data_IF_317189614137
#
_entry.id   IF_317189614137
#
_cell.length_a   1.000
_cell.length_b   1.000
_cell.length_c   1.000
_cell.angle_alpha   90.00
_cell.angle_beta   90.00
_cell.angle_gamma   90.00
#
_symmetry.space_group_name_H-M   'P 1'
#
loop_
_entity.id
_entity.type
_entity.pdbx_description
1 polymer ?
#
# COMPACT_ATOMS: atom_id res chain seq x y z
N UNK A 1 26.05 -3.87 -18.55
CA UNK A 1 25.25 -2.81 -18.47
C UNK A 1 25.94 -1.77 -17.32
N UNK A 2 25.90 0.00 -18.24
CA UNK A 2 26.76 0.60 -17.49
C UNK A 2 25.84 1.20 -16.30
N UNK A 3 26.60 1.65 -14.95
CA UNK A 3 26.00 2.29 -13.85
C UNK A 3 24.66 2.81 -14.07
N UNK A 4 24.90 3.48 -14.70
CA UNK A 4 24.10 4.86 -14.75
C UNK A 4 22.69 4.30 -15.31
N UNK A 5 22.39 3.43 -16.28
CA UNK A 5 21.87 2.81 -17.10
C UNK A 5 20.79 1.74 -15.81
N UNK A 6 22.03 1.39 -14.88
CA UNK A 6 21.39 0.58 -13.85
C UNK A 6 19.96 1.40 -13.06
N UNK A 7 20.83 2.66 -12.63
CA UNK A 7 20.18 3.33 -11.66
C UNK A 7 18.76 3.75 -12.33
N UNK A 8 18.39 4.33 -13.85
CA UNK A 8 17.84 4.41 -14.50
C UNK A 8 16.82 3.41 -15.06
N UNK A 9 17.07 2.10 -15.12
CA UNK A 9 16.33 1.07 -15.02
C UNK A 9 15.76 0.88 -13.52
N UNK A 10 16.18 0.86 -12.24
CA UNK A 10 15.96 1.35 -11.18
C UNK A 10 15.16 2.03 -10.69
N UNK A 11 15.23 3.21 -11.07
CA UNK A 11 14.25 4.24 -11.14
C UNK A 11 13.24 3.80 -11.63
N UNK A 12 12.72 3.37 -12.60
CA UNK A 12 11.77 2.96 -13.45
C UNK A 12 10.87 2.05 -13.08
N UNK A 13 11.68 1.37 -12.14
CA UNK A 13 11.07 0.15 -11.82
C UNK A 13 10.58 -0.18 -10.77
N UNK A 14 11.04 1.08 -10.29
CA UNK A 14 10.49 1.42 -8.80
C UNK A 14 9.03 2.48 -9.02
N UNK A 15 9.02 3.28 -9.68
CA UNK A 15 7.92 3.98 -10.50
C UNK A 15 6.45 3.09 -10.78
N UNK A 16 6.96 1.32 -11.52
CA UNK A 16 6.18 0.88 -11.77
C UNK A 16 5.93 -0.33 -10.85
N UNK A 17 6.02 -0.78 -9.89
CA UNK A 17 6.02 -1.60 -8.77
C UNK A 17 5.64 -0.97 -7.96
N UNK A 18 4.85 0.32 -7.81
CA UNK A 18 3.79 0.28 -6.54
C UNK A 18 2.29 0.44 -7.08
N UNK A 19 2.40 -0.87 -6.94
CA UNK A 19 0.61 -1.78 -6.83
C UNK A 19 0.91 -1.98 -5.57
N UNK A 20 -0.31 -1.69 -5.33
CA UNK A 20 -0.72 -1.73 -3.50
C UNK A 20 -1.77 -0.44 -3.34
N UNK A 21 -2.90 -1.26 -2.64
CA UNK A 21 -4.08 -0.65 -2.10
C UNK A 21 -3.36 0.73 -0.69
N UNK A 22 -3.29 -0.59 -0.27
CA UNK A 22 -2.58 -0.08 1.50
C UNK A 22 -1.29 0.34 1.64
N UNK A 23 -1.03 1.45 2.37
CA UNK A 23 0.53 2.00 2.90
C UNK A 23 0.36 1.37 4.34
N UNK A 24 1.72 0.61 4.51
CA UNK A 24 2.20 0.13 5.64
C UNK A 24 3.27 0.64 6.24
N UNK A 25 3.30 0.90 7.25
CA UNK A 25 4.14 1.70 8.08
C UNK A 25 4.89 0.56 9.01
N UNK A 26 6.37 0.24 8.58
CA UNK A 26 6.77 -0.68 9.02
C UNK A 26 8.10 -0.14 9.48
N UNK A 27 9.24 -1.37 10.57
CA UNK A 27 10.54 -0.90 11.09
C UNK A 27 11.72 -2.12 10.59
N UNK A 28 12.61 -1.30 10.02
CA UNK A 28 13.40 -2.51 9.39
C UNK A 28 14.40 -3.03 10.64
N UNK A 29 14.47 -2.58 11.99
CA UNK A 29 14.85 -2.86 13.21
C UNK A 29 14.31 -3.55 13.79
N UNK A 30 12.60 -4.07 13.58
CA UNK A 30 11.37 -4.42 14.48
C UNK A 30 10.56 -5.34 13.90
N UNK A 31 9.95 -6.17 14.03
CA UNK A 31 8.46 -6.83 13.70
C UNK A 31 7.62 -5.99 13.46
N UNK A 32 7.68 -4.65 13.56
CA UNK A 32 6.83 -3.84 13.41
C UNK A 32 6.31 -3.25 12.49
N UNK A 33 4.71 -4.22 12.04
CA UNK A 33 4.20 -3.75 10.40
C UNK A 33 2.76 -2.98 10.84
N UNK A 34 2.04 -2.26 10.46
CA UNK A 34 0.78 -1.86 10.50
C UNK A 34 0.41 -1.24 9.57
N UNK A 35 -0.80 -1.48 8.87
CA UNK A 35 -1.43 -0.52 7.87
C UNK A 35 -1.78 1.01 8.28
N UNK A 36 -1.52 1.63 7.31
CA UNK A 36 -1.22 3.49 8.28
C UNK A 36 -2.28 3.39 8.87
N UNK A 37 -3.79 3.17 8.80
CA UNK A 37 -4.82 3.40 9.46
C UNK A 37 -5.05 2.98 11.02
N UNK A 38 -3.88 1.86 11.13
CA UNK A 38 -3.65 1.55 12.26
C UNK A 38 -2.45 2.30 13.24
N UNK A 39 -1.69 2.42 12.02
CA UNK A 39 -0.51 2.46 12.50
C UNK A 39 -0.08 3.34 14.02
N UNK A 40 0.68 2.93 14.42
CA UNK A 40 1.41 4.22 15.83
C UNK A 40 2.65 4.26 15.44
N UNK A 41 3.33 5.95 16.28
CA UNK A 41 5.02 5.71 17.18
C UNK A 41 5.35 6.16 18.31
N UNK A 42 6.51 5.55 18.74
CA UNK A 42 6.47 5.82 19.90
C UNK A 42 6.25 7.67 20.46
N UNK A 43 5.87 7.87 21.14
CA UNK A 43 5.34 9.40 21.63
C UNK A 43 6.06 9.53 23.21
N UNK A 44 6.98 10.81 23.06
CA UNK A 44 7.23 11.04 24.47
C UNK A 44 7.30 12.21 24.87
N UNK A 45 6.40 12.77 25.81
CA UNK A 45 6.14 13.80 26.49
C UNK A 45 7.12 15.07 26.33
N UNK A 46 7.04 16.04 25.83
CA UNK A 46 8.26 17.11 25.68
C UNK A 46 8.02 17.94 27.29
N UNK A 47 9.51 17.98 28.13
CA UNK A 47 9.63 18.61 28.90
C UNK A 47 10.25 19.88 28.84
N UNK A 48 9.78 20.71 27.67
CA UNK A 48 10.00 21.76 27.86
C UNK A 48 9.29 22.76 28.15
N UNK A 49 10.06 23.62 28.80
CA UNK A 49 9.61 24.36 30.26
C UNK A 49 9.95 26.04 29.32
N UNK A 50 8.27 26.49 28.66
CA UNK A 50 8.39 27.87 27.95
C UNK A 50 7.59 28.53 28.96
N UNK A 51 7.42 30.10 28.68
CA UNK A 51 7.10 31.21 29.91
C UNK A 51 5.47 30.74 28.80
N UNK A 52 4.43 31.16 29.64
CA UNK A 52 3.12 31.30 29.14
C UNK A 52 2.67 32.52 28.52
N UNK A 53 2.37 33.07 27.63
CA UNK A 53 2.05 34.63 27.03
C UNK A 53 0.56 33.99 27.32
N UNK A 54 0.06 35.98 27.48
CA UNK A 54 -1.08 36.29 26.95
C UNK A 54 -2.22 35.76 26.19
N UNK A 55 -3.35 35.30 25.98
CA UNK A 55 -4.17 35.40 24.82
C UNK A 55 -4.79 36.42 24.54
N UNK A 56 -4.22 36.67 22.80
CA UNK A 56 -4.41 37.90 22.46
C UNK A 56 -5.16 37.21 20.73
N UNK A 57 -6.52 38.35 20.71
CA UNK A 57 -7.14 37.79 19.75
C UNK A 57 -6.22 39.12 18.19
N UNK A 58 -6.03 38.18 17.11
CA UNK A 58 -5.81 39.08 15.99
C UNK A 58 -6.57 38.72 15.01
N UNK A 59 -6.42 39.82 14.17
CA UNK A 59 -7.38 39.97 12.99
C UNK A 59 -6.40 39.25 11.72
N UNK A 60 -6.82 38.11 11.08
CA UNK A 60 -6.18 37.53 10.01
C UNK A 60 -7.20 37.75 8.97
N UNK A 61 -7.65 38.34 7.76
CA UNK A 61 -8.56 38.60 6.93
C UNK A 61 -8.23 38.01 5.96
N UNK A 62 -9.13 36.76 5.39
CA UNK A 62 -8.54 36.18 3.97
C UNK A 62 -7.64 35.22 4.40
N UNK A 63 -7.51 34.69 5.36
CA UNK A 63 -6.31 33.20 5.84
C UNK A 63 -7.05 32.31 6.29
N UNK A 64 -7.27 30.85 5.99
CA UNK A 64 -7.48 30.12 6.20
C UNK A 64 -7.03 28.98 6.29
N UNK A 65 -5.87 28.54 5.76
CA UNK A 65 -5.00 27.15 5.84
C UNK A 65 -4.36 27.76 7.03
N UNK A 66 -3.54 26.56 7.45
CA UNK A 66 -2.64 26.60 8.49
C UNK A 66 -0.98 26.94 8.02
N UNK A 67 -0.79 27.21 6.53
CA UNK A 67 0.04 27.42 6.07
C UNK A 67 0.26 28.70 5.68
N UNK A 68 -1.30 29.34 5.39
CA UNK A 68 -1.16 30.51 5.11
C UNK A 68 -1.10 31.28 6.67
N UNK A 69 -1.99 31.02 7.86
CA UNK A 69 -2.08 31.64 9.04
C UNK A 69 -0.64 31.62 9.88
N UNK A 70 0.33 30.60 9.51
CA UNK A 70 1.98 30.54 9.91
C UNK A 70 2.33 31.17 9.23
N UNK A 71 1.94 31.80 8.02
CA UNK A 71 2.97 32.66 7.28
C UNK A 71 2.95 33.92 8.00
N UNK A 72 1.20 34.50 7.79
CA UNK A 72 1.09 35.78 8.03
C UNK A 72 1.08 35.61 9.57
N UNK A 73 1.79 35.01 10.28
CA UNK A 73 1.31 35.51 11.55
C UNK A 73 3.27 35.30 12.36
N UNK A 74 3.90 35.00 11.51
CA UNK A 74 4.97 34.53 10.86
C UNK A 74 5.47 33.56 11.84
N UNK A 75 4.97 32.33 12.41
CA UNK A 75 4.88 31.52 13.02
C UNK A 75 5.23 30.24 12.18
N UNK A 76 6.21 29.00 13.02
CA UNK A 76 6.04 27.36 12.38
C UNK A 76 4.79 26.92 12.61
N UNK A 77 4.57 26.27 11.36
CA UNK A 77 3.27 25.19 11.41
C UNK A 77 2.53 24.33 12.91
N UNK A 78 4.20 24.31 13.30
CA UNK A 78 4.00 23.31 14.40
C UNK A 78 3.55 23.81 15.64
N UNK A 79 3.32 25.23 15.27
CA UNK A 79 3.03 26.13 16.48
C UNK A 79 1.56 26.16 16.62
N UNK A 80 0.71 26.18 15.67
CA UNK A 80 -0.72 25.92 15.35
C UNK A 80 -1.28 24.72 16.02
N UNK A 81 -2.77 24.97 15.96
CA UNK A 81 -3.26 24.07 16.59
C UNK A 81 -4.98 23.96 15.19
N UNK A 82 -4.60 22.65 14.46
CA UNK A 82 -5.75 22.91 13.43
C UNK A 82 -7.27 22.46 14.24
N UNK A 83 -8.41 22.67 14.36
CA UNK A 83 -9.17 22.23 14.59
C UNK A 83 -9.92 22.02 13.73
N UNK A 84 -10.98 20.89 13.83
CA UNK A 84 -11.53 19.74 13.11
C UNK A 84 -12.83 19.79 13.37
N UNK A 85 -13.86 19.49 12.65
CA UNK A 85 -15.28 19.48 13.63
C UNK A 85 -16.28 18.12 12.65
N UNK A 86 -16.46 16.98 13.54
CA UNK A 86 -16.98 15.72 13.14
C UNK A 86 -18.95 15.54 13.83
N UNK A 87 -19.49 14.83 13.33
CA UNK A 87 -20.73 14.35 13.38
C UNK A 87 -20.33 12.78 14.22
N UNK A 88 -20.25 12.25 15.37
CA UNK A 88 -20.36 11.02 15.89
C UNK A 88 -21.91 10.51 16.28
N UNK A 89 -22.21 9.96 15.81
CA UNK A 89 -23.84 9.09 16.04
C UNK A 89 -24.67 10.06 16.90
N UNK A 90 -24.62 11.37 15.84
CA UNK A 90 -25.69 12.87 16.17
C UNK A 90 -24.87 13.63 17.18
N UNK A 91 -23.43 13.25 17.57
CA UNK A 91 -23.46 14.08 18.51
C UNK A 91 -21.84 15.31 18.11
N UNK A 92 -21.83 16.41 18.10
CA UNK A 92 -20.46 17.11 17.54
C UNK A 92 -19.62 16.56 17.92
N UNK A 93 -17.99 16.55 17.70
CA UNK A 93 -17.18 16.03 18.37
C UNK A 93 -15.76 17.07 17.38
N UNK A 94 -15.04 17.87 18.20
CA UNK A 94 -13.94 18.47 17.87
C UNK A 94 -12.47 17.40 17.83
N UNK A 95 -11.85 17.75 16.35
CA UNK A 95 -10.71 16.77 16.80
C UNK A 95 -9.56 18.21 16.43
N UNK A 96 -8.33 17.75 17.93
CA UNK A 96 -7.17 18.82 17.70
C UNK A 96 -5.99 18.24 17.15
N UNK A 97 -5.49 18.68 16.16
CA UNK A 97 -4.16 18.35 15.83
C UNK A 97 -3.06 19.26 15.75
N UNK A 98 -1.98 18.99 16.11
CA UNK A 98 -0.45 20.28 15.49
C UNK A 98 -1.06 20.29 13.99
N UNK A 99 -0.87 22.01 13.56
CA UNK A 99 -0.78 22.12 12.66
C UNK A 99 -0.89 21.36 11.26
N UNK A 100 0.90 20.89 11.65
CA UNK A 100 1.31 19.85 10.29
C UNK A 100 0.83 18.69 10.04
N UNK A 101 0.27 18.32 11.64
CA UNK A 101 0.20 16.88 11.09
C UNK A 101 -1.39 16.70 10.60
N UNK A 102 -1.65 15.36 10.46
CA UNK A 102 -3.14 14.77 9.70
C UNK A 102 -3.36 14.28 10.17
N UNK A 103 -5.03 14.04 10.06
CA UNK A 103 -6.02 13.27 10.42
C UNK A 103 -5.94 11.83 10.22
N UNK A 104 -6.03 10.89 11.58
CA UNK A 104 -6.42 9.66 11.07
C UNK A 104 -7.96 8.89 11.43
N UNK A 105 -8.54 9.73 10.19
CA UNK A 105 -10.19 9.66 10.71
C UNK A 105 -10.61 7.76 11.59
N UNK A 106 -10.17 6.80 10.78
CA UNK A 106 -10.29 5.43 11.69
C UNK A 106 -10.20 5.34 12.73
N UNK A 107 -8.69 5.76 13.37
CA UNK A 107 -8.85 5.97 14.73
C UNK A 107 -9.62 6.96 15.32
N UNK A 108 -9.70 8.04 14.87
CA UNK A 108 -10.88 8.90 15.62
C UNK A 108 -12.28 7.85 15.98
N UNK A 109 -12.70 7.39 14.59
CA UNK A 109 -13.68 6.94 14.70
C UNK A 109 -13.54 5.87 15.76
N UNK A 110 -12.85 4.75 15.70
CA UNK A 110 -12.46 3.81 16.52
C UNK A 110 -12.37 4.01 18.25
N UNK A 111 -12.00 5.21 18.44
CA UNK A 111 -12.00 5.87 19.29
C UNK A 111 -12.78 6.30 20.29
N UNK A 112 -13.81 7.14 19.57
CA UNK A 112 -15.07 7.49 19.83
C UNK A 112 -16.35 5.73 19.72
N UNK A 113 -16.11 4.81 19.38
CA UNK A 113 -16.74 3.63 19.18
C UNK A 113 -18.13 4.23 18.45
N UNK A 114 -17.66 5.34 17.47
CA UNK A 114 -18.60 5.44 16.44
C UNK A 114 -19.23 4.63 15.36
N UNK A 115 -20.65 4.27 15.20
CA UNK A 115 -21.14 3.74 14.02
C UNK A 115 -21.17 4.26 13.20
N UNK A 116 -21.69 5.66 13.01
CA UNK A 116 -21.92 6.86 12.54
C UNK A 116 -21.01 7.80 12.35
N UNK A 117 -20.05 8.50 11.99
CA UNK A 117 -18.88 9.54 11.53
C UNK A 117 -18.78 10.16 10.31
N UNK A 118 -19.18 11.13 10.41
CA UNK A 118 -18.73 11.98 8.88
C UNK A 118 -17.77 13.27 9.70
N UNK A 119 -17.46 14.00 8.84
CA UNK A 119 -17.40 15.40 8.62
C UNK A 119 -18.44 16.32 8.94
N UNK A 120 -18.36 17.77 9.58
CA UNK A 120 -19.73 18.59 9.61
C UNK A 120 -19.59 18.97 8.26
N UNK A 121 -20.94 19.33 8.14
CA UNK A 121 -20.68 20.69 7.30
C UNK A 121 -21.31 21.88 7.24
N UNK A 122 -20.67 23.04 6.89
CA UNK A 122 -20.61 24.46 6.77
C UNK A 122 -21.29 24.57 7.74
N UNK A 123 -22.78 24.41 7.81
CA UNK A 123 -24.02 24.77 7.95
C UNK A 123 -23.75 24.76 9.70
N UNK A 124 -23.68 23.01 10.07
CA UNK A 124 -23.47 22.63 11.10
C UNK A 124 -22.51 23.31 11.67
N UNK A 125 -21.36 23.64 11.41
CA UNK A 125 -19.88 24.29 11.96
C UNK A 125 -20.57 25.58 12.24
N UNK A 126 -20.92 26.80 11.42
CA UNK A 126 -21.23 27.93 11.58
C UNK A 126 -22.39 27.54 12.82
N UNK A 127 -23.46 26.86 12.61
CA UNK A 127 -24.36 26.95 13.95
C UNK A 127 -23.75 26.74 14.94
N UNK A 128 -22.72 25.76 15.56
CA UNK A 128 -22.04 24.91 16.41
C UNK A 128 -21.21 25.90 17.02
N UNK A 129 -20.35 26.53 16.18
CA UNK A 129 -19.26 27.82 16.71
C UNK A 129 -19.10 29.11 16.60
N UNK A 130 -20.17 29.01 15.48
CA UNK A 130 -20.35 30.49 15.04
C UNK A 130 -19.27 31.25 14.22
N UNK A 131 -18.87 30.16 13.46
CA UNK A 131 -17.49 30.55 12.57
C UNK A 131 -17.48 30.09 11.19
N UNK A 132 -16.63 30.25 10.04
CA UNK A 132 -16.89 29.60 8.87
C UNK A 132 -15.14 28.80 9.29
N UNK A 133 -14.81 27.76 8.47
CA UNK A 133 -13.85 26.90 7.73
C UNK A 133 -12.57 27.69 8.12
N UNK A 134 -11.56 27.61 8.90
CA UNK A 134 -10.42 28.18 8.48
C UNK A 134 -10.22 29.53 10.41
N UNK A 135 -11.31 29.42 10.99
CA UNK A 135 -11.26 30.11 11.93
C UNK A 135 -11.79 29.44 13.28
N UNK A 136 -11.89 28.27 13.16
CA UNK A 136 -12.36 27.33 14.34
C UNK A 136 -11.05 26.94 15.28
N UNK A 137 -11.57 27.01 16.57
CA UNK A 137 -10.87 27.02 17.77
C UNK A 137 -10.82 26.43 18.57
N UNK A 138 -10.43 25.48 19.79
CA UNK A 138 -10.71 24.93 21.11
C UNK A 138 -11.38 25.92 21.92
N UNK A 139 -11.03 27.18 22.17
CA UNK A 139 -11.54 28.08 22.95
C UNK A 139 -13.06 28.43 23.12
N UNK A 140 -13.72 28.38 23.93
CA UNK A 140 -14.68 28.73 24.81
C UNK A 140 -15.83 27.91 24.11
N UNK A 141 -15.76 26.78 23.91
CA UNK A 141 -16.52 26.04 23.25
C UNK A 141 -18.16 25.54 23.91
N UNK A 142 -19.03 25.22 22.98
CA UNK A 142 -20.38 24.71 24.27
C UNK A 142 -19.76 23.63 24.87
N UNK A 143 -20.61 23.42 26.18
CA UNK A 143 -20.13 22.68 27.33
C UNK A 143 -20.48 20.62 26.10
N UNK A 144 -21.15 20.89 25.38
CA UNK A 144 -21.74 19.93 24.97
C UNK A 144 -20.82 19.56 23.77
N UNK A 145 -20.11 19.96 23.41
CA UNK A 145 -18.80 19.39 22.24
C UNK A 145 -18.11 18.56 23.41
N UNK A 146 -17.77 17.45 22.67
CA UNK A 146 -16.37 16.32 23.08
C UNK A 146 -15.23 17.21 22.32
N UNK A 147 -14.36 17.45 22.80
CA UNK A 147 -12.92 17.98 22.36
C UNK A 147 -11.78 16.69 22.55
N UNK A 148 -11.65 16.17 21.48
CA UNK A 148 -10.75 14.48 21.39
C UNK A 148 -9.10 15.46 20.43
N UNK A 149 -7.94 15.34 21.33
CA UNK A 149 -6.85 15.92 20.75
C UNK A 149 -5.94 14.73 20.35
N UNK A 150 -5.02 15.13 19.52
CA UNK A 150 -3.73 14.47 19.58
C UNK A 150 -2.94 14.53 20.68
N UNK A 151 -2.00 13.90 20.87
CA UNK A 151 -0.93 13.92 22.15
C UNK A 151 0.11 14.83 21.80
N UNK A 152 0.46 15.10 21.00
CA UNK A 152 1.64 16.14 20.67
C UNK A 152 0.46 17.75 20.89
N UNK A 153 -0.79 17.55 20.99
CA UNK A 153 -1.52 18.59 21.31
C UNK A 153 -1.18 19.44 22.75
N UNK A 154 -1.17 18.17 23.63
CA UNK A 154 -0.67 18.33 24.58
C UNK A 154 0.97 19.38 25.19
N UNK A 155 1.68 19.13 24.39
CA UNK A 155 2.94 19.49 24.70
C UNK A 155 2.98 21.23 23.70
N UNK A 156 2.10 21.73 23.26
CA UNK A 156 1.82 22.95 22.65
C UNK A 156 2.08 24.25 23.63
N UNK A 157 2.67 24.88 23.05
CA UNK A 157 2.71 26.37 24.30
C UNK A 157 2.63 27.40 23.27
N UNK A 158 1.45 28.31 23.65
CA UNK A 158 1.78 29.61 23.41
C UNK A 158 0.90 29.59 21.92
N UNK A 159 0.21 28.61 21.91
CA UNK A 159 -0.47 27.73 20.64
C UNK A 159 -1.22 29.23 19.59
N UNK A 160 -1.35 28.93 18.31
CA UNK A 160 -2.42 29.82 17.41
C UNK A 160 -3.47 29.23 17.26
N UNK A 161 -4.61 28.83 16.99
CA UNK A 161 -5.54 28.53 16.90
C UNK A 161 -6.81 29.58 16.99
N UNK A 162 -7.96 29.38 15.26
CA UNK A 162 -8.82 29.95 15.60
C UNK A 162 -9.71 30.46 16.32
N UNK A 163 -10.24 31.48 16.62
CA UNK A 163 -11.10 32.35 17.48
C UNK A 163 -12.31 31.89 17.45
N UNK A 164 -13.16 30.97 16.58
CA UNK A 164 -14.47 30.98 16.79
C UNK A 164 -15.37 32.12 15.94
N UNK A 165 -14.40 33.02 15.64
CA UNK A 165 -15.03 34.51 14.87
C UNK A 165 -14.12 34.32 13.78
N UNK A 166 -15.16 34.43 12.15
CA UNK A 166 -14.88 34.69 10.92
C UNK A 166 -13.06 35.88 10.41
N UNK A 167 -12.11 35.41 9.88
CA UNK A 167 -11.37 36.10 10.36
C UNK A 167 -10.36 36.52 10.97
N UNK A 168 -10.85 35.72 12.73
CA UNK A 168 -9.64 36.30 13.65
C UNK A 168 -9.12 35.12 14.26
N UNK A 169 -7.60 35.13 14.62
CA UNK A 169 -6.97 33.60 15.14
C UNK A 169 -6.89 34.44 17.26
N UNK A 170 -6.67 33.37 17.52
CA UNK A 170 -5.97 33.46 19.21
C UNK A 170 -4.58 32.57 18.99
N UNK A 171 -3.35 33.38 19.84
CA UNK A 171 -2.01 33.55 20.27
C UNK A 171 -2.26 33.39 21.73
N UNK A 172 -0.79 32.49 22.18
CA UNK A 172 -0.42 32.71 23.54
C UNK A 172 -1.56 31.33 24.07
N UNK A 173 -2.75 30.37 22.98
CA UNK A 173 -3.34 29.46 23.72
C UNK A 173 -2.41 28.39 23.97
N UNK A 174 -2.36 28.02 25.43
CA UNK A 174 -2.08 26.64 25.56
C UNK A 174 -2.80 25.61 26.37
N UNK A 175 -2.85 24.32 25.86
CA UNK A 175 -3.18 23.51 27.00
C UNK A 175 -3.78 23.06 28.18
N UNK A 176 -5.10 22.70 28.78
CA UNK A 176 -5.24 22.68 30.14
C UNK A 176 -5.22 24.06 30.74
N UNK A 177 -5.34 25.29 30.40
CA UNK A 177 -4.98 26.98 30.88
C UNK A 177 -6.79 27.01 29.89
N UNK A 178 -6.65 27.46 28.77
CA UNK A 178 -7.51 27.69 27.92
C UNK A 178 -7.84 26.70 27.76
N UNK A 179 -8.06 25.66 27.58
CA UNK A 179 -9.17 24.31 26.74
C UNK A 179 -8.80 23.32 27.48
N UNK A 180 -9.33 22.08 27.56
CA UNK A 180 -9.23 20.64 28.02
C UNK A 180 -9.82 20.06 27.08
N UNK A 181 -9.35 18.85 26.66
CA UNK A 181 -9.64 17.71 25.64
C UNK A 181 -8.87 16.58 26.45
N UNK A 182 -9.70 15.56 25.44
CA UNK A 182 -8.82 14.35 25.82
C UNK A 182 -7.72 13.82 24.96
N UNK A 183 -6.76 13.49 25.63
CA UNK A 183 -5.05 13.49 24.51
C UNK A 183 -5.55 11.61 24.11
N UNK A 184 -5.29 11.77 23.22
CA UNK A 184 -5.44 9.76 22.26
C UNK A 184 -4.74 10.41 20.80
N UNK A 185 -3.92 8.93 20.65
CA UNK A 185 -3.40 9.08 19.49
C UNK A 185 -4.29 8.75 18.10
N UNK A 186 -4.65 10.04 17.19
CA UNK A 186 -5.16 10.31 16.52
C UNK A 186 -4.71 10.98 14.72
N UNK A 187 -3.31 11.03 14.83
CA UNK A 187 -3.45 11.45 14.19
C UNK A 187 -2.44 10.19 12.71
N UNK A 188 -2.37 10.41 11.85
CA UNK A 188 -1.33 9.89 11.07
C UNK A 188 0.16 9.77 11.46
N UNK A 189 0.96 8.53 11.19
CA UNK A 189 2.20 8.82 11.37
C UNK A 189 3.09 9.12 10.13
N UNK A 190 3.94 9.56 10.48
CA UNK A 190 5.03 9.95 9.36
C UNK A 190 6.39 9.21 9.09
N UNK A 191 6.94 8.58 7.86
CA UNK A 191 7.83 8.44 7.73
C UNK A 191 8.64 8.99 8.40
N UNK A 192 10.14 8.49 9.07
CA UNK A 192 11.47 8.59 9.93
C UNK A 192 10.84 9.18 11.39
N UNK A 193 9.62 8.54 11.65
CA UNK A 193 9.20 8.61 13.09
C UNK A 193 9.66 7.39 13.77
N UNK A 194 9.76 7.63 15.46
CA UNK A 194 10.12 6.52 16.11
C UNK A 194 9.22 5.44 15.80
N UNK A 195 9.56 4.24 15.72
CA UNK A 195 8.43 3.06 15.67
C UNK A 195 8.25 2.69 17.06
N UNK A 196 6.86 2.30 17.17
CA UNK A 196 6.30 2.19 18.77
C UNK A 196 7.10 1.52 19.92
N UNK A 197 7.95 0.74 19.93
CA UNK A 197 8.54 0.03 20.41
C UNK A 197 9.88 0.57 20.58
N UNK A 198 10.08 1.45 20.09
CA UNK A 198 11.56 2.49 20.27
C UNK A 198 12.62 1.82 19.73
N UNK A 199 12.55 0.75 18.31
CA UNK A 199 13.45 0.11 17.58
C UNK A 199 13.62 0.80 16.19
N UNK A 200 14.31 1.87 15.76
CA UNK A 200 14.31 2.28 14.72
C UNK A 200 12.62 2.94 13.89
N UNK A 201 13.43 3.52 12.99
CA UNK A 201 12.53 4.79 12.50
C UNK A 201 11.36 4.13 11.39
N UNK A 202 10.43 4.61 11.04
CA UNK A 202 9.13 4.04 10.42
C UNK A 202 9.56 4.18 8.88
N UNK A 203 9.10 2.99 8.16
CA UNK A 203 9.62 3.45 6.70
C UNK A 203 7.70 2.95 5.61
N UNK A 204 7.71 3.91 4.97
CA UNK A 204 6.77 3.27 4.20
C UNK A 204 6.89 2.53 2.98
N UNK A 205 5.65 1.62 2.94
CA UNK A 205 5.40 0.49 1.65
C UNK A 205 4.31 0.76 1.42
N UNK A 206 4.15 0.44 -0.24
CA UNK A 206 2.85 -0.14 -0.27
C UNK A 206 2.75 -1.67 -0.60
N UNK A 207 1.54 -2.34 0.06
CA UNK A 207 1.22 -3.24 0.21
C UNK A 207 -0.38 -3.71 -0.39
N UNK A 208 -0.18 -5.08 -1.32
CA UNK A 208 -1.14 -6.35 -1.91
C UNK A 208 -1.62 -6.79 -0.70
N UNK A 209 -3.01 -6.54 -0.41
CA UNK A 209 -3.80 -6.71 0.33
C UNK A 209 -4.26 -8.23 -0.14
N UNK A 210 -3.47 -9.30 0.35
CA UNK A 210 -3.56 -10.92 0.03
C UNK A 210 -4.49 -11.52 1.10
N UNK A 211 -5.11 -11.35 2.11
CA UNK A 211 -6.31 -11.87 2.91
C UNK A 211 -6.23 -10.74 3.74
N UNK A 212 -7.39 -11.06 4.42
CA UNK A 212 -8.09 -9.99 5.82
C UNK A 212 -9.06 -10.69 6.93
N UNK A 213 -8.50 -10.75 8.02
CA UNK A 213 -9.12 -10.96 8.93
C UNK A 213 -10.25 -9.95 9.53
N UNK A 214 -11.54 -10.36 9.44
CA UNK A 214 -12.71 -9.56 10.36
C UNK A 214 -13.33 -10.21 11.57
N UNK A 215 -12.96 -9.19 12.12
CA UNK A 215 -13.91 -9.54 13.51
C UNK A 215 -14.66 -8.32 13.74
N UNK A 216 -15.95 -9.43 13.04
CA UNK A 216 -17.04 -8.68 12.90
C UNK A 216 -18.47 -8.59 14.26
N UNK A 217 -17.70 -9.42 15.41
CA UNK A 217 -18.57 -8.97 16.40
C UNK A 217 -19.91 -9.48 16.43
N UNK A 218 -20.77 -9.38 17.11
CA UNK A 218 -22.44 -9.25 17.17
C UNK A 218 -22.88 -8.35 15.98
N UNK A 219 -22.33 -7.62 14.80
CA UNK A 219 -23.39 -6.79 14.37
C UNK A 219 -23.93 -7.38 13.02
N UNK A 220 -23.47 -8.38 12.62
CA UNK A 220 -24.58 -9.18 11.37
C UNK A 220 -25.70 -10.38 12.45
N UNK A 221 -25.21 -11.04 13.37
CA UNK A 221 -25.60 -11.89 13.93
C UNK A 221 -27.21 -11.26 15.11
N UNK A 222 -26.65 -10.40 15.63
CA UNK A 222 -27.37 -9.23 16.51
C UNK A 222 -28.67 -8.64 15.06
N UNK A 223 -28.81 -8.18 14.14
CA UNK A 223 -29.58 -7.78 12.79
C UNK A 223 -30.36 -9.22 12.76
N UNK A 224 -29.58 -10.57 12.52
CA UNK A 224 -30.48 -11.72 11.78
C UNK A 224 -31.24 -12.46 12.90
N UNK A 225 -31.26 -11.66 14.20
CA UNK A 225 -31.39 -13.14 15.13
C UNK A 225 -30.83 -14.30 15.08
N UNK A 226 -29.59 -14.38 15.17
CA UNK A 226 -28.72 -15.18 14.94
C UNK A 226 -28.30 -15.78 16.10
N UNK A 227 -29.05 -16.42 17.49
CA UNK A 227 -28.31 -16.38 18.82
C UNK A 227 -28.35 -17.70 19.44
N UNK A 228 -27.57 -17.69 19.95
CA UNK A 228 -27.32 -18.80 20.79
C UNK A 228 -27.37 -19.23 22.42
N UNK A 229 -27.59 -20.26 23.40
CA UNK A 229 -27.67 -19.81 24.43
C UNK A 229 -26.60 -19.76 25.31
N UNK A 230 -26.17 -18.82 26.13
CA UNK A 230 -24.64 -18.77 27.35
C UNK A 230 -24.87 -19.73 28.27
N UNK A 231 -24.17 -19.82 28.95
CA UNK A 231 -23.71 -21.04 29.89
C UNK A 231 -24.87 -20.97 31.45
N UNK A 232 -25.62 -19.60 30.95
CA UNK A 232 -26.79 -19.16 31.67
C UNK A 232 -28.02 -19.57 31.24
N UNK A 233 -27.98 -20.15 30.13
CA UNK A 233 -29.41 -20.12 29.24
C UNK A 233 -30.22 -19.15 28.92
N UNK A 234 -29.18 -17.92 28.39
CA UNK A 234 -29.60 -16.51 28.08
C UNK A 234 -29.29 -16.42 26.69
N UNK A 235 -30.07 -16.24 25.43
CA UNK A 235 -30.04 -16.21 24.44
C UNK A 235 -28.81 -14.87 24.31
N UNK A 236 -27.92 -15.17 23.38
CA UNK A 236 -26.82 -14.17 23.30
C UNK A 236 -26.54 -13.84 21.72
N UNK A 237 -26.43 -12.75 20.84
CA UNK A 237 -25.97 -13.09 19.63
C UNK A 237 -24.79 -13.73 19.54
N UNK A 238 -24.32 -14.31 18.24
CA UNK A 238 -23.13 -15.42 18.23
C UNK A 238 -22.34 -14.52 17.41
N UNK A 239 -21.12 -14.69 18.66
CA UNK A 239 -19.61 -13.64 17.91
C UNK A 239 -19.15 -13.96 16.48
N UNK A 240 -18.91 -13.81 15.74
CA UNK A 240 -18.74 -13.80 14.33
C UNK A 240 -17.25 -13.34 13.53
N UNK A 241 -16.91 -13.78 13.11
CA UNK A 241 -15.60 -13.39 12.36
C UNK A 241 -15.43 -14.08 10.88
N UNK A 242 -14.72 -13.26 10.13
CA UNK A 242 -14.61 -13.80 8.98
C UNK A 242 -13.16 -13.83 8.28
N UNK A 243 -12.81 -15.16 7.49
CA UNK A 243 -11.11 -14.88 7.00
C UNK A 243 -11.26 -15.29 5.57
N UNK A 244 -10.71 -14.58 4.59
CA UNK A 244 -10.79 -14.45 3.51
C UNK A 244 -9.30 -14.92 3.01
N UNK A 245 -9.05 -15.41 1.96
CA UNK A 245 -8.13 -14.94 0.57
C UNK A 245 -8.40 -15.07 -0.79
N UNK A 246 -7.76 -13.87 -1.07
CA UNK A 246 -8.03 -13.46 -2.18
C UNK A 246 -7.40 -13.98 -3.50
N UNK A 247 -7.54 -15.41 -3.78
CA UNK A 247 -6.84 -16.54 -4.60
C UNK A 247 -6.63 -15.75 -5.93
N UNK A 248 -7.07 -14.98 -6.84
CA UNK A 248 -6.38 -14.34 -8.28
C UNK A 248 -6.10 -13.31 -7.75
N UNK A 249 -5.95 -12.67 -7.30
CA UNK A 249 -4.90 -11.61 -5.88
C UNK A 249 -3.86 -12.39 -5.81
N UNK A 250 -3.41 -13.12 -5.59
CA UNK A 250 -2.15 -14.09 -5.12
C UNK A 250 -1.41 -13.92 -6.60
N UNK A 251 -2.36 -14.27 -7.37
CA UNK A 251 -1.77 -14.59 -8.66
C UNK A 251 -0.83 -13.39 -9.19
N UNK A 252 -1.82 -12.26 -9.45
CA UNK A 252 -1.25 -11.22 -9.71
C UNK A 252 -0.09 -10.72 -8.89
N UNK A 253 -0.30 -10.90 -7.32
CA UNK A 253 0.84 -10.48 -6.83
C UNK A 253 1.79 -11.18 -6.97
N UNK A 254 1.87 -12.64 -7.01
CA UNK A 254 3.52 -13.80 -7.87
C UNK A 254 3.68 -12.88 -8.99
N UNK A 255 3.12 -12.68 -9.85
CA UNK A 255 2.96 -12.26 -11.06
C UNK A 255 3.70 -10.68 -11.50
N UNK A 256 3.64 -9.54 -9.93
CA UNK A 256 4.58 -8.61 -9.81
C UNK A 256 5.60 -8.93 -9.37
N UNK A 257 5.88 -9.58 -8.19
CA UNK A 257 6.96 -10.09 -7.38
C UNK A 257 7.95 -11.08 -8.71
N UNK A 258 7.54 -11.52 -9.67
CA UNK A 258 8.51 -12.39 -10.19
C UNK A 258 8.50 -11.32 -11.96
N UNK A 259 7.99 -10.46 -12.10
CA UNK A 259 8.04 -9.60 -13.03
C UNK A 259 10.02 -9.04 -13.20
N UNK A 260 10.34 -9.17 -14.09
CA UNK A 260 11.78 -8.53 -14.60
C UNK A 260 11.62 -8.12 -15.67
N UNK A 261 12.61 -7.09 -16.22
CA UNK A 261 12.87 -5.93 -17.05
C UNK A 261 14.39 -6.95 -17.62
N UNK A 262 13.64 -7.31 -18.86
CA UNK A 262 14.99 -7.66 -19.86
C UNK A 262 15.46 -6.70 -20.66
N UNK A 263 16.77 -6.81 -20.88
CA UNK A 263 17.68 -5.49 -20.82
C UNK A 263 18.35 -5.74 -22.59
N UNK A 264 18.05 -6.28 -23.18
CA UNK A 264 18.94 -5.94 -24.74
C UNK A 264 19.49 -5.55 -25.47
N UNK A 265 20.72 -5.54 -25.95
CA UNK A 265 21.63 -4.96 -26.74
C UNK A 265 21.53 -5.06 -28.04
N UNK A 266 20.92 -4.03 -28.74
CA UNK A 266 20.97 -3.99 -30.40
C UNK A 266 21.96 -4.19 -31.13
N UNK A 267 21.95 -4.71 -32.06
CA UNK A 267 23.37 -4.39 -33.02
C UNK A 267 23.80 -3.24 -33.43
N UNK A 268 23.45 -1.84 -33.15
CA UNK A 268 23.24 -0.71 -33.18
C UNK A 268 24.48 0.21 -31.67
N UNK A 269 24.18 -0.93 -30.89
CA UNK A 269 24.85 -0.35 -29.42
C UNK A 269 23.78 0.17 -28.62
N UNK A 270 22.35 0.40 -28.85
CA UNK A 270 20.82 0.79 -28.00
C UNK A 270 20.37 -0.28 -27.15
N UNK A 271 20.47 -0.33 -25.76
CA UNK A 271 19.40 -0.98 -25.18
C UNK A 271 17.94 -0.79 -25.45
N UNK A 272 17.66 -2.06 -25.47
CA UNK A 272 15.93 -1.76 -25.76
C UNK A 272 15.64 -2.99 -24.22
N UNK A 273 14.25 -2.21 -23.50
CA UNK A 273 13.78 -2.98 -22.46
C UNK A 273 12.71 -3.76 -22.90
N UNK A 274 12.48 -4.42 -22.39
CA UNK A 274 11.01 -5.23 -22.70
C UNK A 274 10.87 -5.81 -20.88
N UNK A 275 9.39 -6.25 -20.39
CA UNK A 275 8.46 -6.55 -19.49
C UNK A 275 8.68 -7.47 -19.57
N UNK A 276 9.03 -8.49 -18.63
CA UNK A 276 8.83 -9.94 -19.18
C UNK A 276 8.60 -10.91 -17.75
N UNK A 277 7.57 -11.98 -17.48
CA UNK A 277 7.50 -12.87 -15.98
C UNK A 277 7.98 -13.76 -16.05
N UNK A 278 8.73 -14.05 -14.92
CA UNK A 278 9.78 -15.21 -14.73
C UNK A 278 8.57 -16.18 -13.23
N UNK A 279 7.72 -16.85 -14.15
CA UNK A 279 6.80 -17.98 -13.28
C UNK A 279 7.67 -18.77 -12.35
N UNK A 280 7.55 -19.25 -11.01
CA UNK A 280 7.94 -20.14 -10.26
C UNK A 280 7.46 -21.46 -10.85
N UNK A 281 8.12 -22.47 -11.13
CA UNK A 281 8.01 -23.55 -11.35
C UNK A 281 6.90 -24.26 -10.82
N UNK A 282 6.79 -24.04 -9.32
CA UNK A 282 5.40 -24.37 -8.91
C UNK A 282 3.74 -24.08 -8.78
N UNK A 283 3.82 -22.92 -9.60
CA UNK A 283 3.08 -22.11 -9.94
C UNK A 283 3.29 -21.80 -11.16
N UNK A 284 3.57 -22.45 -12.17
CA UNK A 284 3.39 -22.00 -13.53
C UNK A 284 2.84 -22.94 -14.79
N UNK A 285 1.54 -22.49 -14.84
CA UNK A 285 0.50 -23.20 -15.89
C UNK A 285 1.01 -24.47 -16.63
N UNK A 286 2.28 -24.23 -16.85
CA UNK A 286 3.09 -25.45 -18.14
C UNK A 286 4.51 -25.43 -17.55
N UNK A 287 5.19 -26.17 -17.81
CA UNK A 287 6.75 -26.66 -17.71
C UNK A 287 7.58 -26.27 -18.66
N UNK A 288 6.75 -26.24 -19.90
CA UNK A 288 7.58 -26.15 -21.20
C UNK A 288 6.87 -25.17 -22.08
N UNK A 289 7.53 -23.95 -22.53
CA UNK A 289 7.09 -23.22 -24.01
C UNK A 289 8.00 -23.98 -25.01
N UNK A 290 6.71 -24.71 -25.66
CA UNK A 290 7.63 -25.02 -26.87
C UNK A 290 7.42 -24.06 -28.48
N UNK A 291 8.19 -23.87 -28.99
CA UNK A 291 7.95 -22.63 -29.65
C UNK A 291 9.23 -23.18 -31.42
N UNK A 292 7.84 -23.91 -32.43
CA UNK A 292 8.43 -23.79 -33.71
C UNK A 292 8.65 -22.08 -34.18
N UNK A 293 9.96 -22.36 -34.67
CA UNK A 293 9.74 -20.92 -35.34
C UNK A 293 9.33 -20.72 -37.16
N UNK A 294 9.55 -21.98 -37.44
CA UNK A 294 8.65 -22.09 -38.74
C UNK A 294 7.83 -22.98 -38.79
N UNK A 295 6.38 -22.80 -38.68
CA UNK A 295 5.08 -23.75 -38.59
C UNK A 295 4.67 -24.34 -40.51
N UNK A 296 5.64 -23.87 -41.65
CA UNK A 296 5.40 -23.59 -42.64
C UNK A 296 6.75 -25.07 -43.33
N UNK A 297 7.51 -25.36 -42.58
CA UNK A 297 8.74 -26.12 -42.74
C UNK A 297 8.19 -27.86 -41.49
N UNK A 298 8.61 -28.44 -42.48
CA UNK A 298 8.04 -30.41 -42.00
C UNK A 298 9.07 -30.81 -41.32
N UNK A 299 10.46 -30.54 -41.33
CA UNK A 299 11.30 -31.18 -40.72
C UNK A 299 11.57 -30.43 -39.06
N UNK A 300 10.88 -28.97 -39.08
CA UNK A 300 10.47 -28.22 -37.79
C UNK A 300 9.61 -28.87 -37.08
N UNK A 301 8.06 -29.01 -38.00
CA UNK A 301 7.38 -29.49 -37.52
C UNK A 301 6.94 -30.98 -36.93
N UNK A 302 7.47 -31.85 -37.54
CA UNK A 302 7.93 -33.57 -37.64
C UNK A 302 8.78 -33.21 -35.84
N UNK A 303 9.66 -32.77 -35.52
CA UNK A 303 10.72 -32.37 -34.39
C UNK A 303 10.07 -31.46 -33.55
N UNK A 304 9.09 -30.51 -33.69
CA UNK A 304 8.56 -30.16 -32.71
C UNK A 304 7.17 -31.50 -31.81
N UNK A 305 6.42 -32.05 -32.69
CA UNK A 305 5.63 -32.85 -32.49
C UNK A 305 6.54 -34.15 -31.74
N UNK A 306 7.74 -34.83 -32.08
CA UNK A 306 8.04 -35.56 -31.77
C UNK A 306 8.95 -35.21 -29.89
N UNK A 307 9.23 -34.05 -29.99
CA UNK A 307 9.35 -33.91 -28.52
C UNK A 307 8.48 -33.62 -28.12
N UNK A 308 7.13 -32.83 -28.26
CA UNK A 308 5.77 -32.54 -27.28
C UNK A 308 5.58 -33.93 -26.87
N UNK A 309 5.35 -35.13 -27.96
CA UNK A 309 5.09 -36.77 -27.14
C UNK A 309 6.08 -37.27 -26.71
N UNK A 310 7.46 -36.68 -26.36
CA UNK A 310 8.04 -37.03 -25.41
C UNK A 310 8.14 -36.42 -24.17
N UNK A 311 7.66 -35.13 -23.66
CA UNK A 311 7.80 -34.62 -22.73
C UNK A 311 6.63 -34.81 -22.43
N UNK A 312 5.23 -34.86 -22.54
CA UNK A 312 4.19 -35.14 -22.35
C UNK A 312 4.16 -36.58 -22.04
N UNK A 313 5.01 -37.81 -22.49
CA UNK A 313 4.84 -38.79 -21.98
C UNK A 313 5.63 -39.34 -20.40
N UNK A 314 6.81 -37.91 -20.48
CA UNK A 314 7.25 -38.36 -19.29
C UNK A 314 6.65 -37.33 -17.93
N UNK A 315 5.61 -36.87 -18.53
CA UNK A 315 4.65 -35.97 -17.48
C UNK A 315 5.01 -34.35 -17.29
N UNK A 316 6.00 -33.75 -18.57
CA UNK A 316 5.58 -32.39 -18.12
C UNK A 316 4.38 -32.16 -19.42
N UNK A 317 3.86 -30.91 -18.51
CA UNK A 317 3.00 -30.33 -19.30
C UNK A 317 3.53 -28.30 -20.12
N UNK A 318 3.00 -29.30 -21.20
CA UNK A 318 3.71 -28.29 -22.68
C UNK A 318 2.65 -27.31 -23.15
N UNK A 319 3.15 -25.84 -23.44
CA UNK A 319 2.46 -24.82 -24.08
C UNK A 319 3.15 -25.05 -25.38
N UNK A 320 2.65 -25.29 -26.60
CA UNK A 320 2.91 -25.28 -27.87
C UNK A 320 2.82 -23.88 -28.82
N UNK A 321 3.41 -23.02 -29.78
CA UNK A 321 3.29 -22.07 -29.92
C UNK A 321 2.79 -22.70 -31.23
N UNK A 322 1.93 -23.20 -32.40
CA UNK A 322 1.48 -23.66 -33.64
C UNK A 322 1.03 -22.42 -34.18
N UNK A 323 0.87 -21.04 -33.85
CA UNK A 323 0.07 -19.89 -34.80
C UNK A 323 1.83 -19.25 -35.81
N UNK A 324 0.95 -19.57 -37.25
CA UNK A 324 2.12 -18.72 -38.46
C UNK A 324 2.09 -17.18 -37.79
N UNK A 325 2.87 -16.96 -37.10
CA UNK A 325 3.51 -15.82 -36.98
C UNK A 325 5.08 -15.73 -36.49
N UNK A 326 5.88 -14.67 -36.63
CA UNK A 326 6.76 -14.03 -36.71
C UNK A 326 7.65 -14.43 -35.53
N UNK A 327 8.74 -15.66 -35.38
CA UNK A 327 9.97 -15.92 -34.01
C UNK A 327 10.10 -14.39 -33.24
N UNK A 328 10.14 -13.44 -33.69
CA UNK A 328 9.82 -11.62 -32.36
C UNK A 328 8.83 -11.97 -31.83
N UNK A 329 7.64 -12.11 -32.57
CA UNK A 329 6.48 -12.07 -31.93
C UNK A 329 6.09 -12.91 -30.71
N UNK A 330 6.31 -14.23 -31.15
CA UNK A 330 6.51 -15.63 -30.55
C UNK A 330 7.15 -15.48 -29.31
N UNK A 331 8.26 -15.19 -29.39
CA UNK A 331 9.44 -14.62 -28.59
C UNK A 331 9.20 -13.50 -27.37
N UNK A 332 8.45 -12.80 -28.20
CA UNK A 332 7.64 -11.53 -26.61
C UNK A 332 6.40 -12.10 -26.26
N UNK A 333 5.94 -12.66 -26.94
CA UNK A 333 4.42 -13.67 -26.22
C UNK A 333 5.11 -14.48 -24.78
N UNK A 334 6.47 -15.32 -25.44
CA UNK A 334 6.38 -16.30 -24.14
C UNK A 334 7.63 -15.82 -22.93
N UNK A 335 8.32 -14.17 -23.02
CA UNK A 335 8.35 -13.80 -22.38
C UNK A 335 7.37 -12.85 -21.10
N UNK A 336 6.04 -12.69 -21.94
CA UNK A 336 4.83 -12.48 -21.27
C UNK A 336 4.46 -13.08 -20.70
N UNK A 337 4.36 -14.49 -21.35
CA UNK A 337 3.71 -15.57 -20.89
C UNK A 337 4.79 -16.30 -19.52
N UNK A 338 6.07 -16.00 -19.61
CA UNK A 338 6.98 -16.13 -18.53
C UNK A 338 7.35 -17.89 -17.96
N UNK A 339 6.86 -18.56 -18.88
CA UNK A 339 7.28 -20.07 -18.41
C UNK A 339 8.52 -20.44 -18.19
N UNK A 340 9.09 -21.27 -16.91
CA UNK A 340 10.13 -21.55 -16.63
C UNK A 340 11.09 -21.68 -17.71
N UNK A 341 10.81 -22.78 -18.69
CA UNK A 341 11.76 -22.85 -19.99
C UNK A 341 11.04 -22.61 -21.07
N UNK A 342 11.59 -22.49 -22.15
CA UNK A 342 11.41 -22.32 -23.48
C UNK A 342 12.24 -23.16 -24.46
N UNK A 343 12.18 -23.86 -25.13
CA UNK A 343 11.92 -24.42 -26.15
C UNK A 343 12.12 -24.19 -27.64
N UNK A 344 12.93 -23.67 -28.21
CA UNK A 344 12.90 -23.35 -29.81
C UNK A 344 13.30 -24.49 -30.46
N UNK A 345 12.25 -24.64 -31.55
CA UNK A 345 12.74 -25.43 -32.77
C UNK A 345 12.91 -24.60 -33.82
N UNK A 346 14.28 -24.06 -34.37
CA UNK A 346 15.00 -23.57 -35.20
C UNK A 346 15.16 -23.86 -36.06
N UNK A 347 16.32 -23.00 -36.97
CA UNK A 347 16.73 -23.62 -37.88
C UNK A 347 17.62 -24.99 -38.09
N UNK A 348 18.30 -25.36 -36.87
CA UNK A 348 18.74 -26.71 -37.02
C UNK A 348 17.73 -27.85 -37.04
N UNK A 349 16.36 -27.32 -36.88
CA UNK A 349 15.90 -28.61 -36.76
C UNK A 349 15.94 -30.07 -37.35
N UNK A 350 16.64 -29.69 -38.57
CA UNK A 350 16.68 -30.85 -39.44
C UNK A 350 17.87 -31.79 -39.58
N UNK A 351 18.66 -30.89 -38.36
CA UNK A 351 19.89 -31.44 -37.51
C UNK A 351 19.58 -32.21 -36.09
N UNK A 352 18.07 -31.97 -35.75
CA UNK A 352 17.62 -32.18 -34.43
C UNK A 352 18.32 -31.78 -33.37
N UNK A 353 18.36 -30.13 -33.68
CA UNK A 353 18.71 -29.42 -32.40
C UNK A 353 18.03 -28.46 -31.80
N UNK A 354 18.02 -27.77 -30.80
CA UNK A 354 16.82 -27.04 -30.39
C UNK A 354 18.15 -26.15 -29.88
N UNK A 355 17.21 -25.11 -29.58
CA UNK A 355 17.82 -24.03 -28.43
C UNK A 355 16.94 -24.04 -26.66
N UNK A 356 17.11 -24.41 -25.72
CA UNK A 356 16.36 -24.14 -24.44
C UNK A 356 16.96 -23.16 -23.45
N UNK A 357 15.80 -22.18 -23.22
CA UNK A 357 16.20 -21.14 -22.82
C UNK A 357 15.64 -20.99 -20.99
N UNK A 358 16.41 -20.67 -19.91
CA UNK A 358 16.21 -21.13 -18.57
C UNK A 358 15.65 -19.73 -18.33
N UNK A 359 14.19 -19.39 -17.97
CA UNK A 359 13.66 -18.01 -18.15
C UNK A 359 14.38 -17.88 -16.62
N UNK A 360 15.04 -18.43 -15.68
CA UNK A 360 15.55 -18.09 -14.04
C UNK A 360 16.67 -17.28 -13.92
N UNK A 361 17.95 -17.82 -15.32
CA UNK A 361 18.87 -17.41 -15.05
C UNK A 361 19.46 -16.62 -16.43
N UNK A 362 18.40 -16.75 -17.74
CA UNK A 362 18.30 -15.93 -18.41
C UNK A 362 19.77 -16.92 -19.52
N UNK A 363 20.15 -18.33 -19.16
CA UNK A 363 20.84 -19.05 -19.82
C UNK A 363 20.41 -19.71 -20.95
N UNK A 364 20.75 -19.69 -22.25
CA UNK A 364 20.22 -20.34 -23.60
C UNK A 364 21.71 -21.65 -23.41
N UNK A 365 21.11 -22.32 -24.26
CA UNK A 365 21.88 -23.93 -24.71
C UNK A 365 21.56 -24.71 -25.70
N UNK A 366 22.26 -25.15 -26.72
CA UNK A 366 21.44 -25.60 -27.56
C UNK A 366 22.07 -27.29 -27.04
N UNK A 367 20.54 -28.05 -27.21
CA UNK A 367 20.89 -29.31 -27.27
C UNK A 367 19.99 -30.51 -28.19
N UNK A 368 20.79 -31.20 -28.28
CA UNK A 368 20.08 -32.10 -29.38
C UNK A 368 18.85 -32.82 -28.38
N UNK A 369 17.82 -33.12 -30.09
CA UNK A 369 16.34 -33.49 -29.42
C UNK A 369 16.30 -34.45 -28.53
N UNK A 370 17.03 -35.46 -28.42
CA UNK A 370 17.58 -37.40 -27.98
C UNK A 370 17.68 -36.91 -26.69
N UNK A 371 18.76 -35.54 -26.40
CA UNK A 371 19.18 -35.19 -25.09
C UNK A 371 18.33 -34.37 -24.02
N UNK A 372 17.22 -33.76 -24.75
CA UNK A 372 16.43 -32.76 -24.30
C UNK A 372 15.71 -33.45 -22.44
N UNK A 373 15.57 -34.58 -22.46
CA UNK A 373 14.51 -34.86 -21.11
C UNK A 373 15.68 -34.70 -19.96
N UNK A 374 17.05 -35.46 -20.92
CA UNK A 374 17.88 -35.50 -19.87
C UNK A 374 18.37 -34.32 -19.63
N UNK A 375 18.45 -33.50 -19.85
CA UNK A 375 18.80 -31.88 -20.00
C UNK A 375 17.62 -31.02 -18.56
N UNK A 376 16.47 -31.82 -19.10
CA UNK A 376 15.53 -30.59 -18.48
C UNK A 376 15.58 -31.20 -17.27
N UNK A 377 16.12 -32.36 -16.86
CA UNK A 377 15.65 -33.30 -15.58
C UNK A 377 16.89 -32.34 -14.93
N UNK A 378 17.94 -32.34 -15.38
CA UNK A 378 19.10 -31.60 -14.41
C UNK A 378 18.62 -30.40 -14.10
N UNK A 379 18.29 -29.94 -15.29
CA UNK A 379 17.56 -28.29 -14.90
C UNK A 379 16.27 -28.00 -14.17
N UNK A 380 15.99 -29.15 -13.61
CA UNK A 380 14.43 -28.84 -12.75
C UNK A 380 14.84 -29.15 -11.21
N UNK A 381 16.25 -29.38 -11.56
CA UNK A 381 16.74 -29.73 -9.71
C UNK A 381 17.19 -28.67 -8.98
#
# INVERSE_FOLDING_TARGET
IPAEVQEEIKAELLKWMVSGEDTIAYSSESTYAANLEMATNEYKPSNRVVAEEEVKRVETPGVKSIDEVAAFLNVPEEATIKTLVYIADEEPVVALLVGNDQLNEVKLKNHLGADFFEPATEVEVKELLGADFGSLGPVDLPENVKIIADRKVQDSRNAVVGANETGYHLTGVNPGRDFTAEYVDIREVREGEISPDGKGVLNFARGIEIGHIFKLGTRYSASMGADVLDENGRAVPIIMGCYGIGVSRLLSAVMEQHARLFVNKTPKGEYRYAWGINFPKELAPFDVHLIPVNVKDEASLDLTKRIEEALVHKGYEVLVDDRNERAGVKFSDSDLIGLPIRVTVGKKAAEGIVEVKIKATGDTIEVHADNLLETLSILNK
#
